data_IF_620209089211
#
_entry.id   IF_620209089211
#
_cell.length_a   1.000
_cell.length_b   1.000
_cell.length_c   1.000
_cell.angle_alpha   90.00
_cell.angle_beta   90.00
_cell.angle_gamma   90.00
#
_symmetry.space_group_name_H-M   'P 1'
#
loop_
_entity.id
_entity.type
_entity.pdbx_description
1 polymer ?
#
# COMPACT_ATOMS: atom_id res chain seq x y z
N UNK A 1 -32.89 -21.88 3.63
CA UNK A 1 -32.95 -21.25 2.75
C UNK A 1 -32.57 -19.63 3.21
N UNK A 2 -31.82 -18.95 2.89
CA UNK A 2 -31.73 -17.39 3.55
C UNK A 2 -30.62 -17.14 4.47
N UNK A 3 -29.46 -17.38 4.34
CA UNK A 3 -28.68 -16.19 4.69
C UNK A 3 -27.24 -16.21 4.08
N UNK A 4 -27.15 -15.41 2.96
CA UNK A 4 -26.41 -15.44 1.96
C UNK A 4 -26.48 -13.63 1.54
N UNK A 5 -26.19 -12.51 1.84
CA UNK A 5 -26.15 -11.30 1.63
C UNK A 5 -26.10 -10.50 3.09
N UNK A 6 -26.15 -10.66 4.21
CA UNK A 6 -26.01 -9.39 5.35
C UNK A 6 -24.76 -9.60 5.85
N UNK A 7 -24.11 -8.88 5.32
CA UNK A 7 -22.23 -8.72 6.32
C UNK A 7 -22.65 -8.24 7.73
N UNK A 8 -22.26 -8.38 8.24
CA UNK A 8 -22.65 -8.36 9.80
C UNK A 8 -23.15 -6.83 9.77
N UNK A 9 -24.11 -6.68 10.99
CA UNK A 9 -24.40 -4.74 11.03
C UNK A 9 -22.87 -3.87 11.64
N UNK A 10 -21.92 -4.90 12.10
CA UNK A 10 -20.61 -3.59 11.98
C UNK A 10 -20.49 -3.86 10.68
N UNK A 11 -20.29 -4.34 9.83
CA UNK A 11 -19.67 -4.31 8.75
C UNK A 11 -20.32 -3.69 7.82
N UNK A 12 -21.79 -3.56 7.61
CA UNK A 12 -22.58 -2.46 7.06
C UNK A 12 -22.20 -0.98 8.13
N UNK A 13 -21.88 -0.87 9.13
CA UNK A 13 -21.74 0.42 9.82
C UNK A 13 -20.13 0.48 9.58
N UNK A 14 -19.50 0.25 9.19
CA UNK A 14 -18.17 0.37 8.85
C UNK A 14 -17.88 0.89 7.69
N UNK A 15 -18.41 0.77 6.80
CA UNK A 15 -18.88 0.45 5.04
C UNK A 15 -19.76 1.91 5.40
N UNK A 16 -20.82 2.57 6.08
CA UNK A 16 -21.35 3.59 5.86
C UNK A 16 -20.61 4.38 6.72
N UNK A 17 -19.79 4.55 7.49
CA UNK A 17 -18.87 5.31 8.11
C UNK A 17 -17.37 5.90 7.04
N UNK A 18 -17.33 4.84 6.23
CA UNK A 18 -16.64 4.57 5.06
C UNK A 18 -16.81 6.15 4.07
N UNK A 19 -17.92 5.47 3.74
CA UNK A 19 -18.62 6.55 2.83
C UNK A 19 -18.94 7.96 3.08
N UNK A 20 -19.32 8.09 4.52
CA UNK A 20 -19.66 9.27 4.88
C UNK A 20 -17.88 10.02 5.22
N UNK A 21 -16.95 9.45 5.43
CA UNK A 21 -15.81 10.05 5.64
C UNK A 21 -15.12 10.80 4.15
N UNK A 22 -15.65 9.68 3.08
CA UNK A 22 -15.28 9.98 1.57
C UNK A 22 -15.80 11.28 1.14
N UNK A 23 -17.39 11.23 1.02
CA UNK A 23 -18.23 12.48 1.44
C UNK A 23 -18.05 13.60 1.71
N UNK A 24 -17.38 13.30 3.15
CA UNK A 24 -17.32 14.70 3.84
C UNK A 24 -15.72 14.90 4.83
N UNK A 25 -15.20 14.43 4.73
CA UNK A 25 -13.63 14.42 5.49
C UNK A 25 -13.77 13.58 6.67
N UNK A 26 -12.83 13.32 7.22
CA UNK A 26 -12.97 12.63 8.48
C UNK A 26 -13.29 13.70 10.01
N UNK A 27 -13.32 14.83 10.12
CA UNK A 27 -13.74 15.60 10.48
C UNK A 27 -14.94 15.82 10.76
N UNK A 28 -15.75 15.84 9.78
CA UNK A 28 -17.28 15.88 9.97
C UNK A 28 -18.32 14.96 9.84
N UNK A 29 -17.45 13.21 10.01
CA UNK A 29 -17.93 11.94 10.19
C UNK A 29 -18.78 11.80 11.58
N UNK A 30 -20.01 11.27 11.82
CA UNK A 30 -21.18 11.92 12.98
C UNK A 30 -21.54 10.33 13.23
N UNK A 31 -21.18 9.99 14.37
CA UNK A 31 -21.81 8.55 14.77
C UNK A 31 -23.65 7.75 14.29
N UNK A 32 -24.09 9.45 14.73
CA UNK A 32 -25.53 9.44 14.44
C UNK A 32 -25.79 9.38 12.68
N UNK A 33 -25.05 9.85 11.81
CA UNK A 33 -24.97 9.62 10.22
C UNK A 33 -24.87 8.40 9.58
N UNK A 34 -23.65 7.82 10.76
CA UNK A 34 -23.19 6.94 10.11
C UNK A 34 -24.34 5.23 10.96
N UNK A 35 -24.90 5.76 12.07
CA UNK A 35 -26.16 4.84 12.34
C UNK A 35 -27.35 4.62 11.62
N UNK A 36 -27.52 5.98 10.96
CA UNK A 36 -28.59 6.10 9.67
C UNK A 36 -28.68 5.39 8.72
N UNK A 37 -27.47 5.93 8.60
CA UNK A 37 -27.32 5.14 6.92
C UNK A 37 -27.03 3.65 6.98
N UNK A 38 -26.45 2.97 8.14
CA UNK A 38 -26.32 1.47 8.19
C UNK A 38 -27.69 1.14 8.43
N UNK A 39 -28.46 2.03 8.59
CA UNK A 39 -30.50 1.30 9.24
C UNK A 39 -30.17 0.86 10.85
N UNK A 40 -29.79 1.25 11.48
CA UNK A 40 -29.54 1.13 12.82
C UNK A 40 -29.74 2.21 13.59
N UNK A 41 -29.81 2.13 15.39
CA UNK A 41 -30.22 2.96 16.02
C UNK A 41 -28.79 3.34 16.25
N UNK A 42 -28.40 4.52 16.53
CA UNK A 42 -27.66 4.62 17.44
C UNK A 42 -26.61 4.07 18.51
N UNK A 43 -27.17 3.69 19.33
CA UNK A 43 -26.93 3.08 20.51
C UNK A 43 -26.60 1.87 19.84
N UNK A 44 -26.92 1.32 19.01
CA UNK A 44 -26.71 -0.27 18.07
C UNK A 44 -24.95 0.57 17.62
N UNK A 45 -24.80 1.33 16.74
CA UNK A 45 -23.84 2.25 16.34
C UNK A 45 -22.83 1.93 17.28
N UNK A 46 -22.84 2.45 18.54
CA UNK A 46 -22.01 2.68 19.59
C UNK A 46 -21.81 1.53 20.11
N UNK A 47 -22.59 0.46 20.56
CA UNK A 47 -22.25 -1.06 20.74
C UNK A 47 -21.70 -1.66 20.02
N UNK A 48 -21.47 -1.48 18.42
CA UNK A 48 -20.65 -2.08 17.52
C UNK A 48 -19.53 -1.32 17.36
N UNK A 49 -19.08 -0.60 17.08
CA UNK A 49 -18.13 0.65 16.93
C UNK A 49 -17.38 0.84 17.92
N UNK A 50 -18.01 1.21 18.70
CA UNK A 50 -16.91 1.48 20.22
C UNK A 50 -17.56 2.98 20.47
N UNK A 51 -16.04 3.67 19.97
CA UNK A 51 -15.80 5.49 20.45
C UNK A 51 -15.70 5.54 18.57
N UNK A 52 -16.14 7.09 18.43
CA UNK A 52 -15.35 7.87 17.21
C UNK A 52 -14.36 7.16 16.83
N UNK A 53 -13.38 7.01 17.63
CA UNK A 53 -11.57 6.87 17.49
C UNK A 53 -11.61 5.48 16.81
N UNK A 54 -12.49 4.38 17.82
CA UNK A 54 -12.24 3.17 17.91
C UNK A 54 -12.90 2.75 15.96
N UNK A 55 -14.36 3.71 15.61
CA UNK A 55 -14.90 3.17 14.18
C UNK A 55 -13.51 3.79 13.35
N UNK A 56 -13.05 5.01 13.54
CA UNK A 56 -11.96 5.34 12.50
C UNK A 56 -10.96 4.29 12.42
N UNK A 57 -10.25 3.51 13.27
CA UNK A 57 -9.34 2.19 13.51
C UNK A 57 -10.11 1.39 12.17
N UNK A 58 -11.20 1.13 12.55
CA UNK A 58 -12.04 0.32 11.94
C UNK A 58 -12.16 0.40 10.48
N UNK A 59 -12.37 1.79 10.38
CA UNK A 59 -12.20 2.33 8.72
C UNK A 59 -10.76 2.37 8.09
N UNK A 60 -9.76 2.78 8.57
CA UNK A 60 -8.54 2.59 8.25
C UNK A 60 -8.07 0.79 7.92
N UNK A 61 -8.40 0.02 9.17
CA UNK A 61 -8.19 -1.48 8.14
C UNK A 61 -8.76 -1.96 7.70
N UNK A 62 -10.32 -1.46 7.32
CA UNK A 62 -10.69 -2.26 6.18
C UNK A 62 -10.18 -1.30 4.36
N UNK A 63 -9.51 -0.10 4.90
CA UNK A 63 -9.04 0.39 3.65
C UNK A 63 -7.54 -0.06 3.24
N UNK A 64 -7.05 -0.53 4.59
CA UNK A 64 -5.55 -1.06 4.59
C UNK A 64 -5.71 -2.84 3.62
N UNK A 65 -6.63 -3.45 4.04
CA UNK A 65 -7.05 -4.41 3.54
C UNK A 65 -7.27 -4.43 2.15
N UNK A 66 -8.27 -3.54 1.46
CA UNK A 66 -7.97 -2.99 -0.10
C UNK A 66 -7.16 -3.05 -0.59
N UNK A 67 -6.40 -1.50 0.14
CA UNK A 67 -4.98 -1.63 -0.70
C UNK A 67 -3.76 -2.77 -0.62
N UNK A 68 -3.67 -3.44 0.49
CA UNK A 68 -3.34 -4.33 0.44
C UNK A 68 -3.53 -5.98 -0.23
N UNK A 69 -4.69 -6.04 -0.71
CA UNK A 69 -5.29 -6.90 -1.77
C UNK A 69 -4.91 -6.30 -3.32
N UNK A 70 -4.54 -5.20 -3.37
CA UNK A 70 -4.14 -4.90 -4.67
C UNK A 70 -2.70 -5.24 -4.70
N UNK A 71 -2.14 -4.35 -3.53
CA UNK A 71 -0.33 -4.90 -3.65
C UNK A 71 0.12 -6.18 -3.85
N UNK A 72 -0.60 -6.94 -3.22
CA UNK A 72 -0.78 -8.47 -3.41
C UNK A 72 -0.79 -9.18 -4.74
N UNK A 73 -2.12 -8.61 -5.43
CA UNK A 73 -1.95 -9.11 -6.89
C UNK A 73 -0.88 -7.77 -7.79
N UNK A 74 -0.32 -6.80 -7.61
CA UNK A 74 0.78 -6.35 -8.37
C UNK A 74 2.02 -7.31 -8.38
N UNK A 75 2.31 -7.77 -6.78
CA UNK A 75 3.22 -8.68 -6.28
C UNK A 75 3.32 -9.79 -7.60
N UNK A 76 2.12 -10.33 -7.03
CA UNK A 76 1.72 -11.69 -7.90
C UNK A 76 2.58 -11.45 -9.18
N UNK A 77 2.03 -10.59 -10.05
CA UNK A 77 2.51 -10.32 -11.37
C UNK A 77 4.11 -10.06 -11.62
N UNK A 78 4.87 -10.08 -10.57
CA UNK A 78 6.12 -9.90 -10.60
C UNK A 78 7.37 -11.08 -10.37
N UNK A 79 8.27 -11.16 -10.50
CA UNK A 79 9.40 -11.92 -10.53
C UNK A 79 10.51 -11.96 -9.39
N UNK A 80 10.78 -12.39 -8.29
CA UNK A 80 12.24 -11.65 -7.55
C UNK A 80 11.82 -11.15 -6.35
N UNK A 81 11.74 -10.94 -5.14
CA UNK A 81 11.62 -10.23 -3.98
C UNK A 81 11.75 -8.98 -4.29
N UNK A 82 12.92 -8.15 -4.74
CA UNK A 82 12.77 -6.63 -5.14
C UNK A 82 12.14 -6.05 -5.97
N UNK A 83 11.60 -6.58 -7.09
CA UNK A 83 10.71 -6.49 -8.38
C UNK A 83 9.37 -6.38 -7.78
N UNK A 84 9.13 -7.72 -6.85
CA UNK A 84 7.77 -7.42 -5.91
C UNK A 84 7.65 -6.45 -4.75
N UNK A 85 8.92 -5.75 -4.21
CA UNK A 85 9.09 -4.49 -3.02
C UNK A 85 8.65 -3.31 -3.91
N UNK A 86 9.41 -3.72 -5.42
CA UNK A 86 9.49 -2.02 -5.80
C UNK A 86 8.20 -1.51 -6.56
N UNK A 87 7.32 -2.76 -6.99
CA UNK A 87 6.09 -2.98 -7.73
C UNK A 87 5.14 -2.39 -6.44
N UNK A 88 5.18 -2.74 -5.51
CA UNK A 88 4.69 -2.42 -4.05
C UNK A 88 4.33 -1.19 -3.57
N UNK A 89 6.22 -0.64 -3.79
CA UNK A 89 5.79 0.97 -3.36
C UNK A 89 5.86 2.02 -4.50
N UNK A 90 6.09 1.56 -5.84
CA UNK A 90 5.62 2.36 -6.75
C UNK A 90 3.95 2.63 -6.38
N UNK A 91 2.98 1.47 -6.41
CA UNK A 91 1.87 1.40 -6.35
C UNK A 91 1.17 2.21 -5.16
N UNK A 92 1.81 2.20 -4.08
CA UNK A 92 1.19 2.81 -2.97
C UNK A 92 1.24 4.62 -2.77
N UNK A 93 2.71 4.75 -3.03
CA UNK A 93 3.66 6.03 -3.75
C UNK A 93 2.07 6.70 -4.55
N UNK A 94 1.90 6.21 -5.56
CA UNK A 94 0.86 6.61 -6.19
C UNK A 94 -0.33 6.67 -5.87
N UNK A 95 -0.70 5.68 -5.05
CA UNK A 95 -2.63 5.23 -5.24
C UNK A 95 -2.50 6.62 -3.51
N UNK A 96 -1.76 6.64 -2.19
CA UNK A 96 -2.14 7.12 -1.51
C UNK A 96 -2.00 8.72 -1.38
N UNK A 97 -1.39 9.25 -2.16
CA UNK A 97 -1.84 10.53 -2.50
C UNK A 97 -2.83 10.88 -3.11
N UNK A 98 -4.05 9.95 -3.73
CA UNK A 98 -4.68 10.04 -4.77
C UNK A 98 -6.18 10.18 -4.07
N UNK A 99 -6.05 9.65 -2.60
CA UNK A 99 -7.22 9.45 -1.61
C UNK A 99 -7.36 10.46 -0.09
N UNK A 100 -7.44 11.63 -0.62
CA UNK A 100 -7.75 12.64 0.51
C UNK A 100 -7.95 12.20 1.96
N UNK A 101 -9.20 11.30 1.77
CA UNK A 101 -9.46 10.91 3.18
C UNK A 101 -8.25 9.24 3.93
N UNK A 102 -7.17 8.86 3.27
CA UNK A 102 -6.30 8.15 3.40
C UNK A 102 -4.94 9.19 3.81
N UNK A 103 -4.64 10.53 3.22
CA UNK A 103 -4.13 11.37 3.57
C UNK A 103 -4.28 12.33 4.63
N UNK A 104 -5.34 12.59 4.89
CA UNK A 104 -6.33 13.18 6.07
C UNK A 104 -6.01 12.30 7.47
N UNK A 105 -6.28 10.95 7.01
CA UNK A 105 -6.23 9.95 8.13
C UNK A 105 -4.36 9.72 8.66
N UNK A 106 -3.82 9.88 7.54
CA UNK A 106 -2.10 9.66 8.04
C UNK A 106 -2.08 10.95 8.69
N UNK A 107 -2.72 12.44 8.11
CA UNK A 107 -1.74 13.56 8.51
C UNK A 107 -2.75 13.75 10.25
N UNK A 108 -3.87 13.21 10.38
CA UNK A 108 -5.00 13.98 11.74
C UNK A 108 -4.65 12.67 12.50
N UNK A 109 -4.51 11.64 12.53
CA UNK A 109 -5.06 10.57 13.58
C UNK A 109 -3.41 9.51 13.71
N UNK A 110 -2.11 10.21 13.79
CA UNK A 110 -1.01 9.06 13.60
C UNK A 110 -1.13 7.73 14.30
N UNK A 111 -2.24 7.73 15.84
CA UNK A 111 -2.42 6.91 16.62
C UNK A 111 -3.64 5.83 15.61
N UNK A 112 -4.22 6.00 14.76
CA UNK A 112 -4.77 5.14 14.03
C UNK A 112 -4.12 4.25 12.69
N UNK A 113 -3.18 5.57 12.49
CA UNK A 113 -2.35 4.40 11.36
C UNK A 113 -0.98 3.64 12.00
N UNK A 114 -0.67 3.98 12.93
CA UNK A 114 0.11 3.31 14.26
C UNK A 114 -0.71 1.99 14.67
N UNK A 115 -1.80 2.10 14.63
CA UNK A 115 -2.59 0.98 15.38
C UNK A 115 -1.47 -0.89 15.34
N UNK A 116 -1.21 -1.60 15.66
CA UNK A 116 -0.88 -2.34 16.20
C UNK A 116 -1.56 -3.39 14.85
N UNK A 117 -2.81 -3.35 14.71
CA UNK A 117 -3.72 -3.95 13.70
C UNK A 117 -3.83 -3.77 12.51
N UNK A 118 -3.53 -2.32 12.01
CA UNK A 118 -3.48 -1.43 10.88
C UNK A 118 -1.56 -2.33 10.37
N UNK A 119 -0.99 -1.93 11.33
CA UNK A 119 0.69 -2.93 10.89
C UNK A 119 0.52 -4.07 10.58
N UNK A 120 -0.56 -4.98 11.25
CA UNK A 120 -0.29 -6.54 11.00
C UNK A 120 -0.90 -6.55 9.59
N UNK A 121 -1.66 -5.59 9.26
CA UNK A 121 -2.19 -6.03 7.59
C UNK A 121 -0.79 -5.77 6.79
N UNK A 122 0.05 -5.09 6.84
CA UNK A 122 1.38 -4.79 6.22
C UNK A 122 2.26 -6.11 6.74
N UNK A 123 2.40 -6.51 8.13
CA UNK A 123 3.12 -8.17 7.80
C UNK A 123 2.70 -8.90 7.30
N UNK A 124 1.41 -9.29 7.33
CA UNK A 124 0.42 -10.21 6.52
C UNK A 124 0.94 -10.23 4.96
N UNK A 125 0.97 -9.38 4.62
CA UNK A 125 1.38 -9.16 3.09
C UNK A 125 2.57 -9.02 2.44
N UNK A 126 3.61 -8.48 3.14
CA UNK A 126 4.70 -8.30 2.95
C UNK A 126 6.19 -9.18 3.56
N UNK A 127 5.34 -9.87 4.43
CA UNK A 127 6.43 -10.66 5.57
C UNK A 127 6.61 -12.21 4.67
N UNK A 128 5.52 -12.42 3.85
CA UNK A 128 6.23 -13.52 2.90
C UNK A 128 7.19 -13.14 1.86
N UNK A 129 6.80 -12.12 1.16
CA UNK A 129 7.58 -11.58 0.36
C UNK A 129 9.45 -11.75 0.92
N UNK A 130 9.32 -10.88 1.80
CA UNK A 130 10.85 -10.93 2.77
C UNK A 130 11.47 -12.17 3.41
N UNK A 131 10.34 -13.02 3.87
CA UNK A 131 10.87 -14.41 4.61
C UNK A 131 11.58 -15.05 3.10
N UNK A 132 10.29 -15.46 1.94
CA UNK A 132 11.07 -15.81 0.82
C UNK A 132 12.45 -15.22 0.09
N UNK A 133 12.58 -13.68 0.46
CA UNK A 133 13.88 -13.49 -0.03
C UNK A 133 14.99 -13.87 0.73
N UNK A 134 14.73 -14.13 2.40
CA UNK A 134 15.59 -14.58 3.44
C UNK A 134 16.08 -15.76 3.02
N UNK A 135 15.52 -16.83 2.51
CA UNK A 135 15.37 -18.09 2.20
C UNK A 135 16.33 -18.66 0.95
N UNK A 136 16.00 -17.26 -0.16
CA UNK A 136 17.02 -17.23 -1.23
C UNK A 136 17.75 -16.72 -1.42
N UNK A 137 18.30 -16.11 -0.35
CA UNK A 137 19.36 -15.75 -0.15
C UNK A 137 19.52 -13.84 -0.68
N UNK A 138 18.33 -13.43 -1.49
CA UNK A 138 18.31 -12.37 -1.69
C UNK A 138 18.40 -11.28 -0.75
N UNK A 139 17.84 -11.21 0.72
CA UNK A 139 17.39 -10.15 1.71
C UNK A 139 18.63 -11.24 2.65
N UNK A 140 18.96 -10.09 3.22
CA UNK A 140 19.56 -10.30 4.63
C UNK A 140 18.78 -11.28 5.83
N UNK A 141 19.43 -11.87 6.91
CA UNK A 141 19.31 -12.27 7.74
C UNK A 141 19.14 -11.74 9.18
N UNK A 142 20.23 -10.59 9.16
CA UNK A 142 20.62 -10.56 10.46
C UNK A 142 19.55 -8.87 11.10
N UNK A 143 18.71 -9.13 10.50
CA UNK A 143 17.02 -8.05 10.57
C UNK A 143 15.88 -8.86 10.28
N UNK A 144 15.06 -8.66 11.70
CA UNK A 144 13.80 -9.60 11.71
C UNK A 144 12.90 -9.05 10.46
N UNK A 145 12.34 -9.80 10.23
CA UNK A 145 11.37 -9.55 9.15
C UNK A 145 10.27 -8.37 9.18
N UNK A 146 9.43 -8.40 10.36
CA UNK A 146 8.92 -7.60 11.12
C UNK A 146 9.27 -5.64 11.22
N UNK A 147 10.79 -5.75 11.44
CA UNK A 147 11.37 -4.68 11.72
C UNK A 147 11.84 -4.06 9.83
N UNK A 148 11.77 -5.39 9.07
CA UNK A 148 12.05 -4.44 7.43
C UNK A 148 10.64 -4.30 7.39
N UNK A 149 9.24 -4.71 7.59
CA UNK A 149 8.08 -4.54 7.34
C UNK A 149 7.68 -2.96 7.64
N UNK A 150 8.27 -2.90 9.12
CA UNK A 150 8.20 -1.32 9.64
C UNK A 150 8.67 -0.38 8.79
N UNK A 151 10.31 -0.73 8.09
CA UNK A 151 11.33 0.18 7.91
C UNK A 151 10.16 0.45 6.15
N UNK A 152 9.89 -0.26 5.47
CA UNK A 152 9.36 -0.26 4.60
C UNK A 152 7.79 0.59 4.58
N UNK A 153 6.98 -0.04 5.65
CA UNK A 153 5.62 0.73 5.79
C UNK A 153 6.33 2.51 5.95
N UNK A 154 7.12 2.84 6.85
CA UNK A 154 8.10 4.41 6.97
C UNK A 154 7.91 5.54 5.75
N UNK A 155 8.43 3.96 4.95
CA UNK A 155 8.55 4.77 3.71
C UNK A 155 7.40 5.11 2.59
N UNK A 156 6.35 4.37 3.05
CA UNK A 156 5.41 4.46 2.31
C UNK A 156 4.62 6.12 2.88
N UNK A 157 4.74 6.56 4.11
CA UNK A 157 4.02 7.30 4.71
C UNK A 157 5.09 8.43 4.56
N UNK A 158 6.39 8.61 4.14
CA UNK A 158 6.94 9.84 4.00
C UNK A 158 6.60 9.73 2.43
N UNK A 159 6.88 8.68 1.32
CA UNK A 159 6.18 9.10 0.20
C UNK A 159 4.67 9.51 -0.33
N UNK A 160 3.77 9.26 0.62
CA UNK A 160 2.54 10.11 1.08
C UNK A 160 2.49 11.38 1.22
N UNK A 161 3.51 11.65 2.00
CA UNK A 161 3.63 13.49 2.39
C UNK A 161 3.85 14.05 1.24
N UNK A 162 4.35 13.38 0.66
CA UNK A 162 5.23 14.29 -1.12
C UNK A 162 4.39 14.35 -2.15
N UNK A 163 3.33 14.85 -2.09
CA UNK A 163 2.06 15.29 -3.26
C UNK A 163 2.65 14.41 -4.76
N UNK A 164 3.85 15.39 -4.98
CA UNK A 164 4.38 14.67 -6.48
C UNK A 164 5.18 14.22 -6.83
N UNK A 165 5.80 13.15 -5.89
CA UNK A 165 6.68 11.93 -6.15
C UNK A 165 6.12 11.04 -7.19
N UNK A 166 7.24 11.40 -8.05
CA UNK A 166 7.11 10.71 -9.86
C UNK A 166 7.88 9.10 -9.63
N UNK A 167 6.97 8.21 -10.27
CA UNK A 167 7.19 6.79 -10.69
C UNK A 167 8.94 6.82 -10.40
N UNK A 168 9.17 7.40 -11.40
CA UNK A 168 10.81 7.66 -11.53
C UNK A 168 11.47 7.88 -10.54
N UNK A 169 11.53 8.86 -9.61
CA UNK A 169 12.12 9.00 -8.13
C UNK A 169 11.96 7.71 -7.12
N UNK A 170 11.05 6.91 -6.58
CA UNK A 170 10.29 6.30 -6.24
C UNK A 170 10.97 4.89 -6.52
N UNK A 171 11.75 4.94 -7.68
CA UNK A 171 12.33 3.58 -8.12
C UNK A 171 13.59 4.11 -7.90
N UNK A 172 14.02 5.27 -8.11
CA UNK A 172 15.36 5.64 -7.53
C UNK A 172 15.60 5.73 -6.48
N UNK A 173 15.17 6.09 -5.59
CA UNK A 173 14.90 5.78 -4.19
C UNK A 173 14.73 4.33 -3.56
N UNK A 174 14.05 3.54 -4.29
CA UNK A 174 14.62 1.93 -3.68
C UNK A 174 15.79 1.48 -4.24
N UNK A 175 16.39 1.96 -5.35
CA UNK A 175 17.26 1.15 -5.82
C UNK A 175 18.40 1.59 -4.98
N UNK A 176 18.91 2.99 -4.41
CA UNK A 176 19.92 3.50 -4.23
C UNK A 176 19.64 3.75 -2.77
N UNK A 177 18.46 2.88 -1.62
CA UNK A 177 19.06 3.21 -0.19
C UNK A 177 17.73 2.03 0.40
N UNK A 178 16.63 1.57 -0.33
CA UNK A 178 15.76 0.54 0.30
C UNK A 178 16.61 -1.16 -0.35
N UNK A 179 16.96 -1.02 -1.22
CA UNK A 179 17.92 -2.52 -2.06
C UNK A 179 18.85 -2.49 -1.13
N UNK A 180 20.24 -1.48 -0.97
CA UNK A 180 20.93 -1.91 0.09
C UNK A 180 20.78 -2.25 1.39
N UNK A 181 19.78 -1.47 1.80
CA UNK A 181 19.33 -1.49 3.20
C UNK A 181 18.89 -3.38 3.18
N UNK A 182 17.78 -3.59 2.39
CA UNK A 182 17.72 -4.69 2.59
C UNK A 182 18.11 -6.27 1.98
N UNK A 183 19.09 -6.06 1.25
CA UNK A 183 19.97 -7.21 0.47
C UNK A 183 21.01 -7.59 1.52
N UNK A 184 21.16 -9.15 1.24
CA UNK A 184 21.80 -9.89 1.86
C UNK A 184 23.50 -9.47 1.31
N UNK A 185 23.89 -9.38 2.47
CA UNK A 185 25.80 -8.47 2.82
C UNK A 185 26.83 -9.37 1.92
N UNK A 186 26.47 -10.32 1.68
CA UNK A 186 27.16 -11.35 0.63
C UNK A 186 27.26 -10.89 -0.96
N UNK A 187 28.82 -10.69 -1.07
CA UNK A 187 29.59 -9.77 -1.75
C UNK A 187 29.12 -9.67 -3.36
N UNK A 188 28.42 -10.83 -3.72
CA UNK A 188 28.26 -11.04 -5.36
C UNK A 188 26.06 -10.94 -5.12
N UNK A 189 25.28 -11.10 -4.25
CA UNK A 189 24.03 -10.94 -4.43
C UNK A 189 23.27 -9.37 -4.66
N UNK A 190 23.97 -8.45 -4.24
CA UNK A 190 23.67 -6.98 -4.21
C UNK A 190 23.67 -6.43 -5.72
N UNK A 191 25.27 -6.92 -5.89
CA UNK A 191 25.77 -6.47 -7.40
C UNK A 191 24.95 -7.49 -8.75
N UNK A 192 24.79 -8.32 -7.95
CA UNK A 192 24.23 -9.50 -8.97
C UNK A 192 22.37 -8.74 -9.07
N UNK A 193 21.77 -8.54 -7.98
CA UNK A 193 20.05 -8.10 -8.18
C UNK A 193 20.48 -6.35 -8.98
N UNK A 194 21.62 -5.66 -8.28
CA UNK A 194 21.66 -4.34 -8.86
C UNK A 194 21.84 -4.27 -10.68
N UNK A 195 22.63 -5.60 -10.42
CA UNK A 195 22.74 -5.60 -12.55
C UNK A 195 21.58 -6.09 -13.05
N UNK A 196 20.88 -6.78 -12.97
CA UNK A 196 19.30 -7.62 -13.45
C UNK A 196 18.88 -6.44 -13.25
N UNK A 197 18.50 -5.32 -12.37
CA UNK A 197 17.70 -3.94 -12.64
C UNK A 197 18.09 -3.47 -13.56
N UNK A 198 19.47 -2.60 -13.41
CA UNK A 198 19.83 -2.44 -14.40
C UNK A 198 19.67 -2.53 -16.18
N UNK A 199 20.04 -3.72 -16.48
CA UNK A 199 19.63 -4.51 -17.43
C UNK A 199 17.87 -4.36 -17.64
N UNK A 200 16.58 -4.60 -16.94
CA UNK A 200 15.45 -4.11 -17.01
C UNK A 200 14.86 -2.66 -17.46
N UNK A 201 15.44 -1.72 -16.88
CA UNK A 201 15.60 -0.29 -16.41
C UNK A 201 15.70 0.18 -18.37
N UNK A 202 17.32 -0.26 -19.29
CA UNK A 202 17.80 -0.53 -20.07
C UNK A 202 16.64 -1.15 -21.24
N UNK A 203 15.87 -2.26 -20.89
CA UNK A 203 15.19 -2.88 -21.69
C UNK A 203 13.79 -1.84 -22.09
N UNK A 204 13.67 -1.84 -20.52
CA UNK A 204 12.13 -0.70 -20.52
C UNK A 204 12.46 0.70 -21.22
N UNK A 205 13.84 1.44 -21.46
CA UNK A 205 13.61 2.55 -22.36
C UNK A 205 13.78 2.36 -23.05
N UNK A 206 14.70 1.04 -23.46
CA UNK A 206 14.76 1.00 -25.37
C UNK A 206 12.99 0.37 -26.00
N UNK A 207 12.31 -0.14 -24.95
CA UNK A 207 11.13 -0.20 -26.00
C UNK A 207 10.03 0.62 -25.89
N UNK A 208 10.24 1.80 -24.89
CA UNK A 208 9.59 3.25 -25.16
C UNK A 208 10.61 4.15 -26.15
N UNK A 209 11.43 3.92 -26.44
CA UNK A 209 12.25 4.72 -27.33
C UNK A 209 11.69 3.76 -28.83
N UNK A 210 11.57 2.73 -29.18
CA UNK A 210 10.96 2.17 -30.37
C UNK A 210 9.15 2.35 -30.32
N UNK A 211 8.86 2.38 -29.24
CA UNK A 211 7.14 2.60 -29.42
C UNK A 211 7.23 3.87 -29.76
N UNK A 212 7.93 5.17 -29.64
CA UNK A 212 7.95 6.44 -29.61
C UNK A 212 8.25 6.56 -31.35
N UNK A 213 9.53 5.96 -31.39
CA UNK A 213 9.75 6.23 -32.75
C UNK A 213 8.57 5.54 -33.86
N UNK A 214 8.24 4.42 -33.43
CA UNK A 214 7.05 3.76 -34.56
C UNK A 214 5.80 4.40 -34.47
N UNK A 215 5.56 5.28 -33.42
CA UNK A 215 4.65 6.59 -33.55
C UNK A 215 4.69 7.69 -34.10
N UNK A 216 6.17 8.29 -34.36
CA UNK A 216 6.70 9.50 -35.04
C UNK A 216 6.76 8.63 -36.69
N UNK A 217 6.91 7.84 -37.10
CA UNK A 217 7.18 7.13 -38.37
C UNK A 217 5.49 7.05 -39.05
N UNK A 218 4.32 6.26 -37.97
CA UNK A 218 3.13 6.59 -38.25
C UNK A 218 2.73 8.27 -38.39
N UNK A 219 3.62 9.36 -37.73
CA UNK A 219 2.43 10.89 -38.21
C UNK A 219 3.37 10.96 -39.39
N UNK A 220 4.80 10.75 -40.02
CA UNK A 220 5.14 11.20 -40.85
C UNK A 220 4.94 10.28 -42.23
N UNK A 221 4.13 9.35 -42.33
CA UNK A 221 3.84 8.68 -43.36
C UNK A 221 2.14 9.05 -43.75
N UNK A 222 1.50 9.79 -43.24
CA UNK A 222 0.29 10.09 -43.47
C UNK A 222 0.33 11.44 -44.01
#
# INVERSE_FOLDING_TARGET
>A
MSSTDDGSVKDRLIRAADAEIAARGINAVQMELVAKNAGVSRATAFRQLGSVAEMLVQVALLRARRHVSQVEAIMAAKTGVFAKIEAALVYTAQELPSDPSISALIAQHAESVHDPRVHQVAVEAMGPVLREGQQSGEVRTDIEVDEMVDFLVEQTYLAAEEIDRSEGEVRRRFRHFIIPGLAASNGSGGEHVSRIMEVQEAVGTAIEALSNLSDQLRRSGS
#
